data_IF_514566249313
#
_entry.id   IF_514566249313
#
_cell.length_a   1.000
_cell.length_b   1.000
_cell.length_c   1.000
_cell.angle_alpha   90.00
_cell.angle_beta   90.00
_cell.angle_gamma   90.00
#
_symmetry.space_group_name_H-M   'P 1'
#
loop_
_entity.id
_entity.type
_entity.pdbx_description
1 polymer ?
#
# COMPACT_ATOMS: atom_id res chain seq x y z
N UNK A 1 -21.26 54.07 11.11
CA UNK A 1 -21.31 53.08 12.00
C UNK A 1 -22.12 51.59 11.43
N UNK A 2 -21.52 50.80 11.68
CA UNK A 2 -21.42 49.05 11.17
C UNK A 2 -22.79 48.78 11.96
N UNK A 3 -23.78 48.47 11.71
CA UNK A 3 -25.02 47.89 13.05
C UNK A 3 -24.63 47.03 13.36
N UNK A 4 -25.13 47.19 14.92
CA UNK A 4 -25.11 45.80 15.95
C UNK A 4 -25.33 44.63 14.89
N UNK A 5 -26.42 44.62 14.10
CA UNK A 5 -26.54 43.00 13.74
C UNK A 5 -25.26 42.45 13.14
N UNK A 6 -24.21 43.70 11.94
CA UNK A 6 -23.40 43.78 11.09
C UNK A 6 -22.19 42.89 11.83
N UNK A 7 -22.02 43.16 12.84
CA UNK A 7 -21.05 42.78 14.01
C UNK A 7 -21.10 41.29 14.71
N UNK A 8 -22.81 40.84 15.10
CA UNK A 8 -23.11 39.63 15.26
C UNK A 8 -22.85 38.41 14.16
N UNK A 9 -23.05 39.23 12.86
CA UNK A 9 -23.21 38.09 12.00
C UNK A 9 -21.67 37.68 11.48
N UNK A 10 -20.76 38.88 11.39
CA UNK A 10 -19.33 38.27 10.96
C UNK A 10 -18.44 38.01 12.48
N UNK A 11 -19.03 37.65 13.70
CA UNK A 11 -18.67 36.82 14.46
C UNK A 11 -19.03 35.94 14.80
N UNK A 12 -20.60 35.43 13.98
CA UNK A 12 -20.84 34.17 13.79
C UNK A 12 -20.09 33.38 12.90
N UNK A 13 -20.11 33.95 11.57
CA UNK A 13 -18.95 33.68 10.35
C UNK A 13 -17.35 33.05 10.66
N UNK A 14 -16.75 33.94 11.89
CA UNK A 14 -15.61 33.52 12.15
C UNK A 14 -15.36 32.58 13.40
N UNK A 15 -16.61 32.11 13.96
CA UNK A 15 -16.81 30.93 14.46
C UNK A 15 -16.65 29.68 13.89
N UNK A 16 -17.47 30.12 13.02
CA UNK A 16 -18.00 28.73 11.47
C UNK A 16 -16.86 28.63 11.56
N UNK A 17 -15.60 29.34 10.53
CA UNK A 17 -14.50 29.34 10.05
C UNK A 17 -13.05 28.49 11.28
N UNK A 18 -13.76 28.93 12.81
CA UNK A 18 -12.83 28.62 13.68
C UNK A 18 -13.12 27.23 14.14
N UNK A 19 -14.40 26.53 13.94
CA UNK A 19 -15.03 24.95 13.90
C UNK A 19 -14.41 24.66 12.67
N UNK A 20 -14.86 25.15 11.10
CA UNK A 20 -15.06 24.38 10.22
C UNK A 20 -13.68 23.69 9.84
N UNK A 21 -12.38 24.74 9.83
CA UNK A 21 -11.05 24.59 9.07
C UNK A 21 -10.45 23.43 9.86
N UNK A 22 -10.44 23.17 11.56
CA UNK A 22 -9.99 22.05 12.02
C UNK A 22 -10.47 20.98 11.73
N UNK A 23 -11.98 20.86 11.64
CA UNK A 23 -12.59 19.38 11.05
C UNK A 23 -12.14 19.23 9.58
N UNK A 24 -12.32 19.85 8.60
CA UNK A 24 -11.89 19.87 7.43
C UNK A 24 -10.66 19.19 7.69
N UNK A 25 -9.57 19.98 8.29
CA UNK A 25 -8.28 19.51 8.31
C UNK A 25 -8.03 17.92 8.97
N UNK A 26 -8.91 17.93 9.77
CA UNK A 26 -9.06 16.18 10.16
C UNK A 26 -9.34 15.52 9.69
N UNK A 27 -11.00 16.00 8.73
CA UNK A 27 -11.37 14.92 7.30
C UNK A 27 -10.33 14.55 6.95
N UNK A 28 -9.77 15.22 6.15
CA UNK A 28 -8.36 15.60 4.84
C UNK A 28 -7.15 14.39 5.50
N UNK A 29 -7.10 14.67 6.52
CA UNK A 29 -5.79 13.92 7.84
C UNK A 29 -6.67 12.56 7.42
N UNK A 30 -7.77 12.26 8.05
CA UNK A 30 -8.06 10.63 8.32
C UNK A 30 -8.29 10.37 6.66
N UNK A 31 -8.91 10.63 5.65
CA UNK A 31 -9.03 10.34 4.33
C UNK A 31 -7.68 10.37 3.91
N UNK A 32 -6.18 10.97 4.07
CA UNK A 32 -5.50 10.61 3.50
C UNK A 32 -4.86 9.33 4.30
N UNK A 33 -4.80 9.09 5.73
CA UNK A 33 -4.40 8.27 6.53
C UNK A 33 -5.07 6.40 6.31
N UNK A 34 -6.44 6.92 6.22
CA UNK A 34 -6.94 5.50 5.65
C UNK A 34 -6.86 4.70 4.35
N UNK A 35 -6.03 5.84 3.33
CA UNK A 35 -5.69 5.40 1.98
C UNK A 35 -4.48 5.36 1.86
N UNK A 36 -3.27 5.33 2.69
CA UNK A 36 -2.19 4.85 3.02
C UNK A 36 -1.84 3.70 4.02
N UNK A 37 -2.91 2.79 4.18
CA UNK A 37 -3.40 1.59 4.42
C UNK A 37 -2.80 0.67 3.05
N UNK A 38 -1.93 -0.19 2.87
CA UNK A 38 -1.48 -1.41 2.21
C UNK A 38 -3.01 -2.73 2.50
N UNK A 39 -3.66 -2.61 1.56
CA UNK A 39 -4.73 -3.64 2.12
C UNK A 39 -4.44 -4.88 1.19
N UNK A 40 -3.80 -6.18 1.73
CA UNK A 40 -3.70 -7.41 1.30
C UNK A 40 -5.06 -8.13 0.43
N UNK A 41 -5.72 -7.73 1.08
CA UNK A 41 -7.58 -7.45 0.55
C UNK A 41 -7.75 -7.49 -1.02
N UNK A 42 -7.12 -5.98 -0.94
CA UNK A 42 -6.91 -5.58 -2.53
C UNK A 42 -6.26 -6.64 -3.83
N UNK A 43 -5.41 -7.47 -3.53
CA UNK A 43 -4.75 -7.97 -4.13
C UNK A 43 -5.85 -9.22 -4.17
N UNK A 44 -5.98 -9.21 -5.48
CA UNK A 44 -6.82 -10.45 -5.66
C UNK A 44 -5.88 -11.50 -6.08
N UNK A 45 -5.10 -11.47 -6.79
CA UNK A 45 -3.99 -12.18 -7.50
C UNK A 45 -2.46 -11.91 -7.26
N UNK A 46 -2.25 -13.02 -6.99
CA UNK A 46 -0.34 -12.90 -6.57
C UNK A 46 0.03 -14.32 -7.22
N UNK A 47 0.92 -14.32 -7.91
CA UNK A 47 1.34 -15.19 -8.20
C UNK A 47 3.21 -15.42 -8.92
N UNK A 48 3.79 -16.64 -8.90
CA UNK A 48 5.25 -17.00 -9.29
C UNK A 48 5.33 -17.03 -10.80
N UNK A 49 6.20 -16.14 -10.95
CA UNK A 49 6.45 -16.80 -12.90
C UNK A 49 7.85 -17.12 -12.33
N UNK A 50 7.93 -18.58 -12.41
CA UNK A 50 9.17 -19.47 -12.77
C UNK A 50 9.72 -19.76 -13.88
N UNK A 51 10.72 -19.55 -13.90
CA UNK A 51 11.81 -19.84 -15.35
C UNK A 51 12.14 -21.04 -15.13
N UNK A 52 11.50 -22.34 -15.47
CA UNK A 52 11.68 -23.91 -14.81
C UNK A 52 10.43 -24.23 -14.21
N UNK A 53 11.13 -25.28 -13.43
CA UNK A 53 10.10 -26.32 -11.94
C UNK A 53 10.51 -25.57 -11.03
N UNK A 54 12.05 -24.73 -10.74
CA UNK A 54 12.04 -24.45 -9.16
C UNK A 54 12.38 -23.33 -9.74
N UNK A 55 12.15 -22.67 -8.23
CA UNK A 55 12.93 -21.41 -8.07
C UNK A 55 14.13 -21.16 -8.32
N UNK A 56 14.09 -19.62 -9.31
CA UNK A 56 15.89 -19.21 -9.51
C UNK A 56 16.03 -17.48 -9.26
N UNK A 57 17.28 -17.08 -9.65
CA UNK A 57 17.91 -16.00 -9.39
C UNK A 57 16.89 -15.01 -10.33
N UNK A 58 16.37 -15.60 -11.33
CA UNK A 58 15.47 -14.83 -12.36
C UNK A 58 13.84 -15.17 -11.86
N UNK A 59 13.38 -15.64 -10.71
CA UNK A 59 11.93 -15.77 -10.83
C UNK A 59 11.67 -14.51 -10.45
N UNK A 60 10.49 -14.04 -10.82
CA UNK A 60 9.50 -13.15 -10.58
C UNK A 60 8.10 -13.27 -10.17
N UNK A 61 8.06 -12.67 -9.17
CA UNK A 61 6.20 -12.31 -8.73
C UNK A 61 5.41 -10.93 -8.86
N UNK A 62 4.80 -11.65 -9.90
CA UNK A 62 4.13 -10.70 -10.43
C UNK A 62 2.55 -10.71 -9.59
N UNK A 63 2.42 -9.34 -9.14
CA UNK A 63 1.27 -9.08 -7.94
C UNK A 63 0.23 -8.38 -8.97
N UNK A 64 -1.16 -8.82 -8.76
CA UNK A 64 -1.91 -8.18 -9.45
C UNK A 64 -2.60 -6.99 -8.49
N UNK A 65 -2.84 -5.85 -8.47
CA UNK A 65 -3.59 -5.24 -7.33
C UNK A 65 -4.61 -4.31 -8.10
N UNK A 66 -5.93 -4.13 -7.62
CA UNK A 66 -6.62 -3.43 -7.83
C UNK A 66 -6.70 -2.00 -7.24
N UNK A 67 -6.60 -1.17 -8.04
CA UNK A 67 -6.09 0.43 -7.73
C UNK A 67 -7.62 1.19 -7.17
N UNK A 68 -7.79 1.81 -6.52
CA UNK A 68 -8.31 3.21 -5.90
C UNK A 68 -7.68 4.48 -6.37
N UNK A 69 -8.15 5.17 -7.47
CA UNK A 69 -7.64 6.30 -7.85
C UNK A 69 -6.54 7.15 -7.32
N UNK A 70 -6.13 6.79 -6.63
CA UNK A 70 -5.45 7.61 -5.76
C UNK A 70 -3.23 7.30 -5.18
N UNK A 71 -3.37 5.86 -5.79
CA UNK A 71 -1.92 4.93 -5.22
C UNK A 71 -1.27 4.48 -6.70
N UNK A 72 -0.03 4.88 -6.60
CA UNK A 72 0.40 3.42 -7.15
C UNK A 72 1.68 2.90 -6.30
N UNK A 73 2.19 1.74 -6.88
CA UNK A 73 2.93 0.69 -5.61
C UNK A 73 3.87 0.53 -6.59
N UNK A 74 4.68 0.99 -5.80
CA UNK A 74 6.14 0.45 -6.22
C UNK A 74 7.46 0.26 -5.33
N UNK A 75 8.24 -0.14 -4.73
CA UNK A 75 9.00 -0.92 -3.90
C UNK A 75 8.58 -1.79 -3.31
N UNK A 76 9.63 -2.98 -3.48
CA UNK A 76 9.40 -4.24 -2.96
C UNK A 76 10.57 -4.76 -1.57
N UNK A 77 10.50 -4.82 -0.68
CA UNK A 77 11.33 -5.34 0.41
C UNK A 77 11.51 -6.67 0.28
N UNK A 78 12.33 -7.60 0.31
CA UNK A 78 12.36 -8.72 0.61
C UNK A 78 13.01 -9.04 1.69
N UNK A 79 12.53 -9.45 2.98
CA UNK A 79 13.23 -10.10 3.90
C UNK A 79 13.16 -11.69 4.24
N UNK A 80 14.47 -12.47 3.94
CA UNK A 80 14.71 -13.68 4.04
C UNK A 80 14.87 -14.14 5.97
N UNK A 81 13.98 -14.01 6.64
CA UNK A 81 14.29 -14.77 7.78
C UNK A 81 15.64 -15.56 8.14
N UNK A 82 16.31 -15.91 9.03
CA UNK A 82 17.20 -16.83 9.61
C UNK A 82 17.60 -18.10 9.15
N UNK A 83 16.12 -18.73 9.33
CA UNK A 83 15.67 -19.99 8.78
C UNK A 83 15.19 -19.73 6.99
N UNK A 84 15.78 -20.25 6.27
CA UNK A 84 15.75 -19.64 4.97
C UNK A 84 14.99 -20.59 4.18
N UNK A 85 13.70 -21.28 5.37
CA UNK A 85 12.66 -21.47 4.43
C UNK A 85 11.67 -20.81 3.66
N UNK A 86 11.23 -19.17 4.28
CA UNK A 86 10.48 -18.14 3.72
C UNK A 86 10.82 -16.97 3.14
N UNK A 87 10.27 -16.51 2.25
CA UNK A 87 10.61 -15.45 1.91
C UNK A 87 9.77 -14.51 1.53
N UNK A 88 9.41 -13.02 2.58
CA UNK A 88 8.49 -12.21 2.47
C UNK A 88 8.91 -10.95 1.69
N UNK A 89 8.14 -10.51 1.09
CA UNK A 89 7.75 -9.56 0.27
C UNK A 89 6.54 -8.97 0.45
N UNK A 90 7.33 -7.54 1.31
CA UNK A 90 6.16 -5.92 1.67
C UNK A 90 6.53 -4.85 0.05
N UNK A 91 5.14 -5.02 0.15
CA UNK A 91 4.69 -4.10 -0.90
C UNK A 91 4.68 -2.35 -0.33
N UNK A 92 5.09 -1.40 -0.84
CA UNK A 92 5.17 -0.28 -0.56
C UNK A 92 4.39 0.71 -1.80
N UNK A 93 3.47 1.38 -0.98
CA UNK A 93 2.42 2.34 -1.39
C UNK A 93 3.71 3.75 -1.90
N UNK A 94 3.39 4.08 -2.79
CA UNK A 94 3.97 5.63 -3.32
C UNK A 94 2.33 6.63 -3.82
N UNK A 95 2.55 7.62 -3.28
CA UNK A 95 1.23 8.50 -4.29
C UNK A 95 1.75 9.17 -5.35
N UNK A 96 0.99 9.05 -6.11
CA UNK A 96 0.31 9.38 -7.84
C UNK A 96 -0.46 10.05 -8.16
N UNK A 97 -0.53 11.52 -8.53
CA UNK A 97 -1.24 12.15 -9.14
C UNK A 97 -2.00 11.64 -10.49
N UNK A 98 -0.85 11.19 -10.92
CA UNK A 98 -1.06 10.40 -12.71
C UNK A 98 -2.10 9.58 -12.50
N UNK A 99 -3.13 9.32 -13.13
CA UNK A 99 -4.19 7.81 -12.84
C UNK A 99 -3.53 7.17 -13.40
N UNK A 100 -3.21 6.08 -12.24
CA UNK A 100 -2.76 4.53 -13.09
C UNK A 100 -3.95 4.09 -13.17
N UNK A 101 -3.70 2.95 -13.76
CA UNK A 101 -4.89 1.97 -14.58
C UNK A 101 -5.49 1.67 -13.24
N UNK A 102 -6.78 1.10 -13.59
CA UNK A 102 -7.29 0.73 -12.41
C UNK A 102 -7.12 -0.77 -11.84
N UNK A 103 -6.16 -1.44 -13.28
CA UNK A 103 -5.49 -2.75 -12.50
C UNK A 103 -4.35 -2.56 -12.86
N UNK A 104 -3.41 -2.87 -11.90
CA UNK A 104 -1.82 -2.39 -12.19
C UNK A 104 -1.29 -4.57 -11.90
N UNK A 105 -0.11 -4.52 -12.58
CA UNK A 105 0.68 -5.63 -12.21
C UNK A 105 1.98 -5.19 -12.24
N UNK A 106 2.40 -5.63 -10.66
CA UNK A 106 3.31 -5.52 -10.53
C UNK A 106 4.73 -6.44 -10.31
N UNK A 107 5.54 -6.45 -10.74
CA UNK A 107 6.83 -7.17 -11.09
C UNK A 107 7.56 -7.01 -10.24
N UNK A 108 7.67 -8.21 -9.09
CA UNK A 108 8.78 -7.98 -7.96
C UNK A 108 9.89 -9.28 -8.00
N UNK A 109 10.98 -8.99 -8.57
CA UNK A 109 12.22 -9.75 -8.79
C UNK A 109 12.72 -10.60 -7.54
N UNK A 110 12.78 -11.49 -7.22
CA UNK A 110 13.82 -12.07 -6.08
C UNK A 110 14.99 -12.25 -6.22
N UNK A 111 15.64 -11.02 -6.73
CA UNK A 111 17.12 -11.06 -7.03
C UNK A 111 17.46 -10.89 -5.20
N UNK A 112 18.64 -11.50 -4.87
CA UNK A 112 19.39 -11.36 -3.49
C UNK A 112 19.27 -12.28 -2.86
N UNK A 113 18.17 -13.20 -3.11
CA UNK A 113 18.30 -14.37 -2.18
C UNK A 113 19.35 -15.42 -2.07
N UNK A 114 19.91 -15.39 -1.24
CA UNK A 114 21.32 -16.49 -1.51
C UNK A 114 21.46 -18.24 -1.32
N UNK A 115 20.37 -18.75 -1.40
CA UNK A 115 19.47 -20.15 -1.36
C UNK A 115 18.06 -20.63 -1.89
N UNK A 116 17.88 -19.91 -3.31
CA UNK A 116 16.02 -20.74 -3.62
C UNK A 116 15.73 -22.01 -3.33
N UNK A 117 16.55 -22.88 -3.17
CA UNK A 117 16.66 -24.58 -3.29
C UNK A 117 15.76 -24.50 -1.79
N UNK A 118 16.05 -23.82 -0.89
CA UNK A 118 15.74 -23.94 0.73
C UNK A 118 14.47 -23.34 0.84
N UNK A 119 13.48 -22.37 -0.18
CA UNK A 119 12.12 -21.72 -0.16
C UNK A 119 11.52 -22.55 -0.24
N UNK A 120 10.38 -23.14 0.90
CA UNK A 120 9.83 -23.98 0.54
C UNK A 120 8.30 -22.78 0.45
N UNK A 121 8.35 -21.71 0.51
CA UNK A 121 7.24 -20.98 0.77
C UNK A 121 7.06 -19.09 0.51
N UNK A 122 6.66 -18.27 -0.23
CA UNK A 122 6.81 -16.95 -0.56
C UNK A 122 5.70 -16.56 0.03
N UNK A 123 5.28 -15.46 0.54
CA UNK A 123 4.64 -14.73 1.78
C UNK A 123 4.63 -13.11 1.06
N UNK A 124 3.62 -12.72 0.75
CA UNK A 124 3.01 -11.06 0.98
C UNK A 124 3.08 -10.53 2.05
N UNK A 125 3.69 -9.95 3.18
CA UNK A 125 3.42 -9.34 4.44
C UNK A 125 3.36 -8.12 4.31
N UNK A 126 2.25 -7.30 5.35
CA UNK A 126 1.70 -6.21 5.62
C UNK A 126 2.43 -5.85 7.10
N UNK A 127 3.48 -5.37 6.97
CA UNK A 127 4.42 -5.13 8.45
C UNK A 127 3.26 -4.19 9.51
N UNK A 128 2.60 -3.37 9.33
CA UNK A 128 2.20 -2.46 9.76
C UNK A 128 0.39 -3.39 10.29
N UNK A 129 -0.27 -3.77 9.19
CA UNK A 129 -1.32 -4.87 9.74
C UNK A 129 -1.20 -6.14 10.61
N UNK A 130 0.47 -6.43 10.16
CA UNK A 130 0.39 -8.04 10.70
C UNK A 130 -0.43 -8.93 10.19
N UNK A 131 -0.25 -8.93 8.79
CA UNK A 131 -0.99 -9.60 7.84
C UNK A 131 -0.53 -10.19 6.63
N UNK A 132 -0.44 -11.38 6.46
CA UNK A 132 0.09 -12.46 5.27
C UNK A 132 -0.68 -13.08 4.99
N UNK A 133 -0.42 -12.93 3.06
CA UNK A 133 -0.93 -13.95 2.25
C UNK A 133 0.30 -14.70 1.71
N UNK A 134 0.60 -16.24 1.72
CA UNK A 134 1.08 -17.18 0.69
C UNK A 134 0.78 -17.27 -0.70
N UNK A 135 1.43 -16.31 -1.10
CA UNK A 135 1.78 -16.59 -2.93
C UNK A 135 2.30 -18.29 -3.40
N UNK A 136 3.52 -18.60 -2.61
CA UNK A 136 3.62 -19.87 -3.15
C UNK A 136 4.08 -20.96 -2.12
N UNK A 137 3.98 -22.10 -2.52
CA UNK A 137 3.79 -22.84 -1.37
C UNK A 137 4.84 -24.60 -2.17
N UNK A 138 6.27 -24.56 -1.81
CA UNK A 138 6.76 -25.86 -2.76
C UNK A 138 6.01 -27.43 -2.28
#
# INVERSE_FOLDING_TARGET
MRSKASKRKKHLLRFLFLLSIPLVIFFCYQAWSRNQIISLENIENAAISLNGKILNENSVVTVHVNLNRFYDYEGYFIDCTLDAEVAQIELHQKFSFIHPAKELFLDVPLIGLGDYEKISEVQLVNLFKKETKTIYQK
#
